data_IF_586950409038
#
_entry.id   IF_586950409038
#
_cell.length_a   1.000
_cell.length_b   1.000
_cell.length_c   1.000
_cell.angle_alpha   90.00
_cell.angle_beta   90.00
_cell.angle_gamma   90.00
#
_symmetry.space_group_name_H-M   'P 1'
#
loop_
_entity.id
_entity.type
_entity.pdbx_description
1 polymer ?
#
# COMPACT_ATOMS: atom_id res chain seq x y z
N UNK A 1 -7.72 24.95 -0.61
CA UNK A 1 -6.29 23.92 -0.15
C UNK A 1 -6.53 22.89 -0.87
N UNK A 2 -5.35 22.40 -1.16
CA UNK A 2 -5.35 21.04 -2.28
C UNK A 2 -5.57 19.82 -0.77
N UNK A 3 -6.52 19.24 -1.55
CA UNK A 3 -6.93 18.36 -1.12
C UNK A 3 -5.79 17.45 -1.15
N UNK A 4 -5.24 17.27 0.17
CA UNK A 4 -4.52 15.86 0.58
C UNK A 4 -4.88 14.31 0.20
N UNK A 5 -4.23 13.81 -0.72
CA UNK A 5 -4.43 12.78 -1.05
C UNK A 5 -4.22 11.91 0.23
N UNK A 6 -5.00 10.36 0.14
CA UNK A 6 -5.42 9.24 1.16
C UNK A 6 -3.82 8.81 1.06
N UNK A 7 -3.39 8.04 0.21
CA UNK A 7 -2.17 7.67 0.08
C UNK A 7 -0.86 8.15 0.45
N UNK A 8 -0.89 9.78 -0.13
CA UNK A 8 0.55 10.10 -0.22
C UNK A 8 0.67 10.85 1.52
N UNK A 9 -0.13 11.14 2.68
CA UNK A 9 0.03 11.18 3.77
C UNK A 9 0.54 10.10 4.62
N UNK A 10 1.06 9.00 3.74
CA UNK A 10 1.25 7.54 4.60
C UNK A 10 3.13 7.12 3.50
N UNK A 11 3.49 8.05 2.31
CA UNK A 11 4.23 7.74 1.89
C UNK A 11 5.71 9.55 2.19
N UNK A 12 6.86 8.81 2.51
CA UNK A 12 8.08 9.51 2.39
C UNK A 12 7.94 10.29 1.07
N UNK A 13 8.86 11.42 1.33
CA UNK A 13 8.50 12.57 -0.02
C UNK A 13 9.16 11.77 -1.22
N UNK A 14 10.18 10.67 -1.12
CA UNK A 14 10.82 9.87 -2.16
C UNK A 14 9.62 9.30 -3.64
N UNK A 15 8.40 8.94 -2.35
CA UNK A 15 7.70 8.12 -3.43
C UNK A 15 6.37 9.03 -3.86
N UNK A 16 6.17 9.15 -4.77
CA UNK A 16 5.26 9.42 -5.51
C UNK A 16 3.82 8.64 -6.06
N UNK A 17 2.63 9.54 -5.64
CA UNK A 17 1.59 8.27 -5.94
C UNK A 17 0.15 9.57 -6.82
N UNK A 18 -0.55 8.48 -6.90
CA UNK A 18 -1.71 8.93 -7.41
C UNK A 18 -2.92 8.39 -7.33
N UNK A 19 -4.27 8.76 -6.87
CA UNK A 19 -5.14 7.87 -6.54
C UNK A 19 -6.59 8.15 -7.32
N UNK A 20 -7.30 6.87 -7.56
CA UNK A 20 -8.60 7.34 -8.21
C UNK A 20 -9.82 6.76 -7.32
N UNK A 21 -11.02 7.91 -6.85
CA UNK A 21 -12.10 6.97 -6.41
C UNK A 21 -12.94 6.54 -7.32
N UNK A 22 -12.92 6.62 -8.51
CA UNK A 22 -13.79 6.02 -9.37
C UNK A 22 -13.08 5.77 -10.68
N UNK A 23 -13.80 5.15 -11.61
CA UNK A 23 -13.25 4.58 -12.90
C UNK A 23 -13.04 5.74 -14.01
N UNK A 24 -12.38 6.82 -13.90
CA UNK A 24 -12.33 8.09 -15.12
C UNK A 24 -13.10 7.62 -16.46
N UNK A 25 -13.80 8.00 -17.14
CA UNK A 25 -13.66 7.78 -18.44
C UNK A 25 -12.42 8.37 -19.33
N UNK A 26 -12.41 7.34 -20.86
CA UNK A 26 -11.88 7.57 -21.62
C UNK A 26 -10.43 7.14 -21.24
N UNK A 27 -10.13 6.60 -20.65
CA UNK A 27 -8.88 5.80 -19.63
C UNK A 27 -8.45 4.59 -20.99
N UNK A 28 -7.28 4.30 -21.26
CA UNK A 28 -7.30 3.13 -22.42
C UNK A 28 -5.74 2.33 -21.32
N UNK A 29 -5.89 1.07 -21.81
CA UNK A 29 -4.66 0.34 -21.85
C UNK A 29 -3.75 0.02 -22.86
N UNK A 30 -2.64 -0.27 -22.97
CA UNK A 30 -1.98 -0.54 -23.65
C UNK A 30 -1.97 -1.88 -24.51
N UNK A 31 -2.09 -2.20 -25.58
CA UNK A 31 -1.94 -3.87 -26.23
C UNK A 31 -1.50 -4.65 -25.42
N UNK A 32 -0.36 -4.32 -24.68
CA UNK A 32 0.56 -5.51 -23.88
C UNK A 32 -0.40 -6.12 -22.75
N UNK A 33 -0.96 -4.51 -21.91
CA UNK A 33 -1.53 -4.62 -20.74
C UNK A 33 -3.10 -5.22 -20.93
N UNK A 34 -4.48 -4.94 -22.60
CA UNK A 34 -4.88 -5.58 -22.74
C UNK A 34 -5.21 -6.92 -22.86
N UNK A 35 -3.83 -7.65 -23.10
CA UNK A 35 -3.70 -8.96 -23.61
C UNK A 35 -3.52 -9.97 -22.35
N UNK A 36 -3.87 -9.58 -21.00
CA UNK A 36 -3.63 -10.05 -20.08
C UNK A 36 -5.28 -10.06 -18.80
N UNK A 37 -6.14 -9.33 -19.75
CA UNK A 37 -7.43 -9.29 -19.27
C UNK A 37 -8.23 -9.43 -20.52
N UNK A 38 -8.20 -10.16 -21.15
CA UNK A 38 -9.01 -10.77 -22.48
C UNK A 38 -10.70 -11.26 -21.97
N UNK A 39 -10.33 -12.12 -20.81
CA UNK A 39 -11.34 -12.79 -20.42
C UNK A 39 -11.91 -12.62 -18.98
N UNK A 40 -11.05 -11.02 -18.62
CA UNK A 40 -11.44 -10.35 -17.23
C UNK A 40 -13.07 -10.13 -17.31
N UNK A 41 -13.37 -10.43 -16.62
CA UNK A 41 -14.91 -9.97 -15.97
C UNK A 41 -15.24 -7.93 -15.84
N UNK A 42 -16.18 -7.10 -16.00
CA UNK A 42 -15.97 -6.01 -16.55
C UNK A 42 -15.42 -5.33 -14.79
N UNK A 43 -15.81 -5.57 -13.81
CA UNK A 43 -15.24 -5.45 -12.96
C UNK A 43 -13.85 -5.15 -12.38
N UNK A 44 -13.29 -6.01 -12.86
CA UNK A 44 -11.45 -6.43 -12.86
C UNK A 44 -11.07 -5.73 -14.11
N UNK A 45 -11.96 -5.67 -15.59
CA UNK A 45 -11.13 -4.83 -16.60
C UNK A 45 -10.91 -3.31 -15.94
N UNK A 46 -12.35 -3.07 -15.35
CA UNK A 46 -12.17 -1.77 -14.57
C UNK A 46 -11.46 -0.35 -13.74
N UNK A 47 -10.98 -1.62 -12.69
CA UNK A 47 -10.05 -1.72 -11.89
C UNK A 47 -8.25 -1.56 -12.29
N UNK A 48 -8.88 -2.76 -13.22
CA UNK A 48 -7.14 -2.97 -13.56
C UNK A 48 -6.93 -1.97 -14.65
N UNK A 49 -7.75 -1.21 -15.21
CA UNK A 49 -7.65 0.12 -16.27
C UNK A 49 -6.79 1.10 -15.24
N UNK A 50 -7.79 1.50 -14.70
CA UNK A 50 -7.71 2.37 -13.58
C UNK A 50 -6.97 2.31 -13.19
N UNK A 51 -6.03 1.59 -12.52
CA UNK A 51 -4.79 1.08 -11.42
C UNK A 51 -3.95 1.65 -12.09
N UNK A 52 -3.85 0.79 -13.71
CA UNK A 52 -2.95 1.01 -14.49
C UNK A 52 -2.72 2.75 -14.84
N UNK A 53 -3.32 3.63 -15.12
CA UNK A 53 -4.08 4.98 -15.32
C UNK A 53 -2.98 5.77 -14.54
N UNK A 54 -3.82 5.33 -13.10
CA UNK A 54 -3.02 5.79 -11.64
C UNK A 54 -1.35 5.82 -12.04
N UNK A 55 -0.73 4.48 -12.33
CA UNK A 55 0.69 4.30 -11.97
C UNK A 55 1.39 5.06 -13.13
N UNK A 56 0.82 5.49 -14.23
CA UNK A 56 1.31 5.95 -15.24
C UNK A 56 1.07 7.47 -14.97
N UNK A 57 0.59 8.17 -14.14
CA UNK A 57 0.67 9.49 -13.48
C UNK A 57 1.12 9.51 -12.50
N UNK A 58 1.32 8.74 -11.56
CA UNK A 58 2.53 8.63 -10.76
C UNK A 58 3.93 8.67 -11.27
N UNK A 59 4.54 7.41 -12.62
CA UNK A 59 5.43 7.94 -13.20
C UNK A 59 5.74 9.17 -13.95
N UNK A 60 4.62 9.47 -14.51
CA UNK A 60 4.75 11.02 -15.22
C UNK A 60 5.20 11.94 -14.27
N UNK A 61 4.87 11.98 -13.27
CA UNK A 61 5.04 12.92 -11.54
C UNK A 61 6.47 13.02 -11.16
N UNK A 62 7.00 11.59 -10.74
CA UNK A 62 8.22 10.70 -10.84
C UNK A 62 9.35 11.94 -12.10
N UNK A 63 9.00 12.15 -13.00
CA UNK A 63 9.55 12.50 -14.25
C UNK A 63 10.11 11.40 -15.34
N UNK A 64 9.22 9.95 -15.36
CA UNK A 64 9.46 9.10 -16.28
C UNK A 64 8.29 8.71 -17.23
N UNK A 65 8.68 8.84 -18.04
CA UNK A 65 8.14 8.81 -19.53
C UNK A 65 7.00 7.37 -19.28
N UNK A 66 5.72 7.46 -19.61
CA UNK A 66 4.82 6.69 -19.25
C UNK A 66 5.10 5.77 -20.58
N UNK A 67 4.25 4.08 -19.99
CA UNK A 67 4.39 3.18 -21.03
C UNK A 67 3.35 2.05 -20.53
N UNK A 68 3.78 1.11 -21.53
CA UNK A 68 2.74 -0.07 -20.81
C UNK A 68 3.60 -0.74 -19.74
N UNK A 69 3.15 -1.00 -18.80
CA UNK A 69 2.90 -2.02 -17.54
C UNK A 69 2.19 -3.36 -17.72
N UNK A 70 3.51 -4.38 -18.05
CA UNK A 70 2.74 -5.50 -18.61
C UNK A 70 2.76 -6.62 -16.98
N UNK A 71 1.76 -7.63 -16.79
CA UNK A 71 2.24 -8.42 -15.95
C UNK A 71 3.28 -9.41 -15.52
N UNK A 72 4.02 -8.85 -14.57
CA UNK A 72 5.32 -9.67 -14.56
C UNK A 72 4.43 -10.61 -13.23
N UNK A 73 5.69 -11.51 -12.94
CA UNK A 73 5.58 -12.86 -11.76
C UNK A 73 4.24 -12.26 -10.61
N UNK A 74 3.56 -13.39 -10.32
CA UNK A 74 2.63 -13.24 -9.59
C UNK A 74 1.66 -12.15 -9.45
N UNK A 75 1.56 -11.69 -10.72
CA UNK A 75 0.58 -10.69 -11.53
C UNK A 75 0.85 -8.89 -11.12
N UNK A 76 2.18 -8.68 -9.88
CA UNK A 76 2.84 -7.45 -10.38
C UNK A 76 3.21 -7.45 -11.24
N UNK A 77 2.68 -5.25 -11.50
CA UNK A 77 3.38 -4.45 -12.92
C UNK A 77 4.90 -5.03 -13.11
N UNK A 78 5.28 -5.36 -14.42
CA UNK A 78 6.64 -4.58 -15.03
C UNK A 78 7.10 -3.39 -14.89
N UNK A 79 7.81 -2.59 -13.75
CA UNK A 79 7.86 -1.22 -13.28
C UNK A 79 9.25 -1.11 -14.27
N UNK A 80 9.37 0.20 -15.13
CA UNK A 80 9.92 1.01 -15.86
C UNK A 80 11.58 0.40 -15.14
N UNK A 81 12.56 0.40 -16.50
CA UNK A 81 14.29 0.25 -15.84
C UNK A 81 14.43 1.90 -14.70
N UNK A 82 14.86 1.75 -13.23
CA UNK A 82 15.24 1.76 -12.43
C UNK A 82 13.64 2.50 -11.75
N UNK A 83 13.21 2.20 -12.10
CA UNK A 83 11.33 2.62 -10.84
C UNK A 83 11.25 1.01 -10.27
N UNK A 84 11.02 1.24 -9.03
CA UNK A 84 10.30 0.34 -8.23
C UNK A 84 8.72 1.28 -7.59
N UNK A 85 7.84 0.66 -7.56
CA UNK A 85 6.42 0.54 -7.49
C UNK A 85 5.41 -0.37 -6.95
N UNK A 86 4.01 0.26 -6.66
CA UNK A 86 3.10 -0.84 -6.04
C UNK A 86 1.97 -0.59 -6.30
N UNK A 87 0.89 -1.11 -6.51
CA UNK A 87 -0.47 -1.07 -7.09
C UNK A 87 -1.42 -1.54 -5.95
N UNK A 88 -2.70 -1.16 -5.50
CA UNK A 88 -3.70 -1.21 -4.71
C UNK A 88 -4.97 -1.07 -5.69
N UNK A 89 -6.03 -1.95 -5.18
CA UNK A 89 -7.67 -1.55 -5.75
C UNK A 89 -8.64 -2.37 -4.59
N UNK A 90 -9.78 -1.47 -4.15
CA UNK A 90 -10.58 -1.98 -3.56
C UNK A 90 -11.86 -1.48 -4.59
N UNK A 91 -13.02 -2.06 -3.63
CA UNK A 91 -14.57 -1.14 -4.16
C UNK A 91 -14.70 0.51 -3.88
N UNK A 92 -14.45 1.39 -4.87
CA UNK A 92 -14.31 2.39 -4.64
C UNK A 92 -13.03 3.20 -4.15
N UNK A 93 -11.98 2.61 -4.55
CA UNK A 93 -10.22 2.81 -4.87
C UNK A 93 -9.44 2.40 -5.57
N UNK A 94 -8.16 3.12 -6.21
CA UNK A 94 -7.22 3.03 -6.88
C UNK A 94 -6.25 3.60 -6.41
N UNK A 95 -4.88 2.95 -6.91
CA UNK A 95 -3.84 4.00 -6.10
C UNK A 95 -2.59 3.23 -6.58
N UNK A 96 -1.62 4.09 -7.05
CA UNK A 96 -0.29 3.25 -7.65
C UNK A 96 0.74 4.51 -6.46
N UNK A 97 1.64 3.65 -6.35
CA UNK A 97 2.97 4.61 -5.82
C UNK A 97 4.17 4.04 -6.38
N UNK A 98 4.95 5.27 -6.91
CA UNK A 98 6.32 4.75 -7.35
C UNK A 98 7.79 5.17 -7.10
N UNK A 99 8.72 5.23 -6.83
CA UNK A 99 10.37 6.16 -6.94
C UNK A 99 11.02 5.35 -7.31
N UNK A 100 12.42 5.96 -7.34
CA UNK A 100 13.50 5.86 -8.08
C UNK A 100 13.99 4.78 -7.14
N UNK A 101 14.29 3.70 -7.83
CA UNK A 101 14.75 2.42 -7.35
C UNK A 101 16.53 2.74 -6.65
N UNK A 102 16.88 4.15 -7.10
CA UNK A 102 18.16 4.41 -6.46
C UNK A 102 17.98 5.20 -4.86
N UNK A 103 16.46 5.38 -4.58
CA UNK A 103 16.11 6.28 -3.59
C UNK A 103 15.31 5.21 -2.44
N UNK A 104 14.87 4.63 -3.65
CA UNK A 104 13.60 3.40 -2.75
C UNK A 104 13.58 1.94 -3.41
N UNK A 105 14.59 1.10 -2.66
CA UNK A 105 14.90 -0.43 -2.85
C UNK A 105 13.32 -1.06 -3.42
N UNK A 106 12.41 -1.10 -1.76
CA UNK A 106 11.50 -1.63 -2.40
C UNK A 106 10.09 -1.15 -1.43
N UNK A 107 8.96 -0.84 -2.31
CA UNK A 107 7.19 -0.38 -2.02
C UNK A 107 6.73 -1.43 -1.52
N UNK A 108 5.39 -1.73 -0.72
CA UNK A 108 4.09 -2.11 -0.68
C UNK A 108 3.02 -1.21 -0.32
N UNK A 109 2.21 -1.10 -0.72
CA UNK A 109 0.90 -0.36 -0.55
C UNK A 109 -0.37 -1.70 -0.66
N UNK A 110 -1.27 -1.30 0.09
CA UNK A 110 -2.69 -1.90 -0.25
C UNK A 110 -3.76 -1.00 0.80
N UNK A 111 -4.88 -0.63 -0.04
CA UNK A 111 -5.69 -0.52 0.18
C UNK A 111 -7.29 -1.23 0.43
N UNK A 112 -7.96 -1.19 1.14
CA UNK A 112 -9.45 -2.05 2.03
C UNK A 112 -10.34 -1.03 2.12
N UNK A 113 -11.89 -1.41 2.02
CA UNK A 113 -12.92 -1.19 2.33
C UNK A 113 -12.53 -1.14 4.20
N UNK A 114 -12.80 0.06 5.18
CA UNK A 114 -13.11 -0.03 6.52
C UNK A 114 -14.00 -0.80 7.00
N UNK A 115 -13.95 -2.32 6.75
CA UNK A 115 -15.49 -3.06 7.27
C UNK A 115 -14.23 -4.77 7.77
N UNK A 116 -14.78 -4.82 8.96
CA UNK A 116 -14.87 -6.59 9.27
C UNK A 116 -13.91 -7.38 8.28
N UNK A 117 -13.27 -7.91 8.74
CA UNK A 117 -12.77 -9.35 7.82
C UNK A 117 -14.07 -10.07 7.96
N UNK A 118 -14.24 -10.84 6.75
CA UNK A 118 -15.03 -12.64 6.73
C UNK A 118 -14.47 -13.14 8.05
N UNK A 119 -14.85 -13.67 9.14
CA UNK A 119 -14.88 -14.57 10.26
C UNK A 119 -13.67 -15.86 9.62
N UNK A 120 -14.55 -16.58 8.17
CA UNK A 120 -13.24 -17.75 7.90
C UNK A 120 -12.11 -17.35 7.76
N UNK A 121 -11.91 -15.86 6.94
CA UNK A 121 -10.67 -15.22 6.69
C UNK A 121 -9.56 -14.69 7.84
N UNK A 122 -10.28 -14.75 8.89
CA UNK A 122 -9.32 -13.84 10.23
C UNK A 122 -8.64 -15.04 10.94
N UNK A 123 -9.12 -16.54 10.61
CA UNK A 123 -8.02 -17.74 10.95
C UNK A 123 -6.74 -17.50 10.36
N UNK A 124 -6.49 -17.61 9.15
CA UNK A 124 -6.03 -17.75 8.51
C UNK A 124 -5.03 -16.32 8.04
N UNK A 125 -5.13 -15.34 8.79
CA UNK A 125 -4.13 -14.35 8.60
C UNK A 125 -3.97 -13.70 9.90
N UNK A 126 -4.23 -14.33 11.12
CA UNK A 126 -3.72 -13.99 11.83
C UNK A 126 -3.16 -14.95 13.03
N UNK A 127 -2.17 -14.79 13.70
CA UNK A 127 -1.35 -15.09 14.86
C UNK A 127 -2.01 -15.45 15.88
N UNK A 128 -1.44 -15.96 16.60
CA UNK A 128 -2.03 -16.16 18.24
C UNK A 128 -2.07 -14.72 18.76
N UNK A 129 -0.36 -14.61 19.09
CA UNK A 129 -0.20 -13.12 19.76
C UNK A 129 -0.79 -12.10 19.33
N UNK A 130 -0.46 -12.16 17.72
CA UNK A 130 -1.55 -11.36 17.15
C UNK A 130 -3.04 -11.16 17.87
N UNK A 131 -4.06 -12.36 18.13
CA UNK A 131 -5.40 -12.20 18.13
C UNK A 131 -5.67 -11.24 19.45
N UNK A 132 -4.74 -11.45 20.76
CA UNK A 132 -4.75 -11.17 21.96
C UNK A 132 -4.22 -9.22 21.78
N UNK A 133 -3.42 -8.96 21.23
CA UNK A 133 -3.13 -7.78 20.80
C UNK A 133 -4.11 -6.59 19.99
N UNK A 134 -4.89 -7.44 19.52
CA UNK A 134 -5.88 -6.80 18.59
C UNK A 134 -7.13 -6.97 19.20
N UNK A 135 -7.56 -7.86 20.42
CA UNK A 135 -8.91 -7.50 21.04
C UNK A 135 -8.69 -6.49 22.09
N UNK A 136 -6.92 -6.27 22.42
CA UNK A 136 -6.85 -4.55 23.11
C UNK A 136 -7.18 -4.01 22.46
N UNK A 137 -6.57 -3.65 21.57
CA UNK A 137 -7.00 -2.19 20.44
C UNK A 137 -8.45 -2.34 20.07
N UNK A 138 -9.06 -3.09 20.01
CA UNK A 138 -10.32 -2.80 19.59
C UNK A 138 -10.89 -2.60 20.89
N UNK A 139 -10.74 -2.88 22.15
CA UNK A 139 -11.04 -2.23 23.27
C UNK A 139 -11.21 -0.98 23.31
N UNK A 140 -9.74 -0.51 23.16
CA UNK A 140 -9.33 1.09 23.30
C UNK A 140 -9.76 1.68 21.89
N UNK A 141 -9.97 1.46 20.64
CA UNK A 141 -10.73 2.40 19.30
C UNK A 141 -11.33 1.46 18.42
N UNK A 142 -12.95 0.87 19.58
CA UNK A 142 -14.13 0.16 19.24
C UNK A 142 -14.41 0.23 17.71
N UNK A 143 -13.66 1.77 16.89
CA UNK A 143 -14.19 2.61 15.63
C UNK A 143 -13.68 1.92 14.55
N UNK A 144 -12.47 0.86 14.55
CA UNK A 144 -11.39 0.67 14.18
C UNK A 144 -11.45 -0.96 13.55
N UNK A 145 -11.62 -1.17 12.66
CA UNK A 145 -11.59 -2.54 12.03
C UNK A 145 -10.04 -2.89 11.64
N UNK A 146 -9.89 -3.50 13.23
CA UNK A 146 -8.40 -3.65 13.80
C UNK A 146 -7.78 -5.23 12.71
N UNK A 147 -8.68 -5.89 12.84
CA UNK A 147 -8.66 -6.98 11.64
C UNK A 147 -8.07 -6.93 9.98
N UNK A 148 -8.98 -6.00 9.98
CA UNK A 148 -8.52 -5.36 8.44
C UNK A 148 -7.67 -5.09 8.22
N UNK A 149 -7.37 -4.10 9.47
CA UNK A 149 -5.89 -3.21 9.34
C UNK A 149 -4.59 -4.84 9.51
N UNK A 150 -4.57 -5.12 9.98
CA UNK A 150 -4.05 -6.63 9.92
C UNK A 150 -3.29 -6.75 8.64
N UNK A 151 -4.88 -7.21 7.96
CA UNK A 151 -4.29 -8.27 6.83
C UNK A 151 -4.06 -7.03 5.71
N UNK A 152 -4.19 -5.60 5.83
CA UNK A 152 -3.45 -4.75 5.07
C UNK A 152 -2.45 -4.41 4.99
N UNK A 153 -2.09 -4.59 6.50
CA UNK A 153 -0.69 -4.42 6.53
C UNK A 153 -0.07 -5.30 6.36
N UNK A 154 -0.12 -7.07 6.17
CA UNK A 154 0.17 -8.07 5.89
C UNK A 154 0.80 -7.90 4.32
N UNK A 155 -0.93 -7.61 3.45
CA UNK A 155 -0.17 -7.52 1.81
C UNK A 155 0.32 -6.19 1.66
N UNK A 156 0.66 -5.67 2.35
CA UNK A 156 1.90 -4.17 2.21
C UNK A 156 3.59 -4.85 2.08
N UNK A 157 3.49 -6.14 3.53
CA UNK A 157 4.42 -6.17 3.81
C UNK A 157 4.61 -7.19 2.47
N UNK A 158 3.90 -8.38 2.34
CA UNK A 158 4.02 -8.94 1.12
C UNK A 158 4.55 -8.61 -0.35
N UNK A 159 3.62 -6.88 -0.56
CA UNK A 159 4.30 -6.63 -1.78
C UNK A 159 5.91 -5.40 -1.70
N UNK A 160 6.18 -5.43 -0.47
CA UNK A 160 7.20 -4.69 -0.51
C UNK A 160 8.33 -6.00 -0.43
N UNK A 161 8.26 -7.14 0.35
CA UNK A 161 9.03 -8.49 0.43
C UNK A 161 9.14 -9.20 -0.93
N UNK A 162 8.03 -9.14 -1.88
CA UNK A 162 8.19 -10.60 -3.02
C UNK A 162 9.43 -9.32 -4.15
N UNK A 163 9.36 -8.28 -4.53
CA UNK A 163 10.27 -7.67 -5.31
C UNK A 163 11.89 -7.59 -4.71
N UNK A 164 12.05 -8.19 -3.87
CA UNK A 164 13.02 -8.16 -2.57
C UNK A 164 13.81 -9.51 -2.91
N UNK A 165 12.81 -10.47 -2.93
CA UNK A 165 13.64 -12.00 -2.44
C UNK A 165 12.68 -12.83 -3.67
N UNK A 166 11.72 -12.13 -4.59
CA UNK A 166 11.65 -13.44 -5.66
C UNK A 166 10.22 -14.37 -4.85
N UNK A 167 10.36 -14.53 -3.52
CA UNK A 167 9.56 -15.49 -2.46
C UNK A 167 8.44 -15.51 -2.42
N UNK A 168 7.78 -16.44 -1.95
CA UNK A 168 6.40 -16.18 -1.48
C UNK A 168 6.18 -16.14 0.03
N UNK A 169 5.74 -15.51 0.84
CA UNK A 169 6.03 -14.74 2.34
C UNK A 169 4.31 -15.08 2.55
N UNK A 170 3.85 -16.14 3.00
CA UNK A 170 2.61 -16.23 4.16
C UNK A 170 2.22 -15.37 5.25
N UNK A 171 0.75 -15.55 5.38
CA UNK A 171 0.24 -14.54 6.50
C UNK A 171 1.13 -15.01 7.85
N UNK A 172 0.94 -16.15 7.99
CA UNK A 172 1.58 -17.22 9.20
C UNK A 172 3.36 -16.73 9.71
N UNK A 173 3.99 -15.98 8.55
CA UNK A 173 5.12 -16.04 8.37
C UNK A 173 5.92 -14.31 8.71
N UNK A 174 4.98 -13.75 9.04
CA UNK A 174 4.75 -12.24 9.71
C UNK A 174 4.16 -11.43 10.63
N UNK A 175 5.08 -11.45 11.63
CA UNK A 175 3.91 -11.12 12.91
C UNK A 175 4.18 -9.49 12.64
N UNK A 176 2.74 -8.71 12.65
CA UNK A 176 2.24 -7.26 12.97
C UNK A 176 2.06 -6.71 14.38
N UNK A 177 3.27 -5.68 14.73
CA UNK A 177 2.38 -5.05 15.44
C UNK A 177 1.90 -3.23 15.34
N UNK A 178 0.89 -3.11 16.30
CA UNK A 178 0.59 -1.80 15.61
C UNK A 178 1.12 -0.74 16.68
N UNK A 179 1.74 -0.15 16.41
CA UNK A 179 1.97 1.23 17.61
C UNK A 179 0.63 2.04 18.15
N UNK A 180 0.60 2.99 18.80
CA UNK A 180 -0.67 3.66 19.52
C UNK A 180 -1.14 4.60 18.22
N UNK A 181 -2.08 4.55 18.28
CA UNK A 181 -2.85 5.10 17.13
C UNK A 181 -3.06 6.67 17.51
N UNK A 182 -2.69 7.74 16.23
CA UNK A 182 -2.76 8.90 16.49
C UNK A 182 -4.12 9.42 15.85
N UNK A 183 -5.09 9.76 17.08
CA UNK A 183 -6.60 11.15 16.18
C UNK A 183 -5.90 12.52 15.99
N UNK A 184 -6.15 12.96 14.56
CA UNK A 184 -5.51 14.43 13.86
C UNK A 184 -4.33 14.19 13.35
N UNK A 185 -3.95 15.16 12.17
CA UNK A 185 -3.54 14.71 11.14
C UNK A 185 -1.74 14.65 11.23
N UNK A 186 -1.69 13.17 11.27
CA UNK A 186 0.06 12.94 10.58
C UNK A 186 0.29 14.25 10.11
N UNK A 187 1.41 14.61 9.95
CA UNK A 187 2.13 15.83 9.33
C UNK A 187 1.84 14.62 7.87
N UNK A 188 1.29 15.45 6.75
CA UNK A 188 1.31 15.23 5.34
C UNK A 188 2.77 14.92 5.12
N UNK A 189 3.43 13.92 4.60
CA UNK A 189 4.19 13.09 4.00
C UNK A 189 4.37 14.35 2.81
N UNK A 190 5.74 15.25 2.84
CA UNK A 190 5.83 16.18 1.90
C UNK A 190 5.35 15.49 0.75
N UNK A 191 5.52 13.83 0.30
CA UNK A 191 5.06 13.32 -0.55
C UNK A 191 4.61 13.74 -1.76
N UNK A 192 4.87 14.14 -3.01
CA UNK A 192 4.08 14.70 -3.96
C UNK A 192 3.14 13.66 -4.65
N UNK A 193 2.03 14.64 -4.37
CA UNK A 193 0.49 13.60 -5.21
C UNK A 193 0.46 14.71 -6.45
N UNK A 194 0.00 13.66 -7.08
CA UNK A 194 -0.96 14.15 -8.62
C UNK A 194 -2.39 13.97 -7.88
N UNK A 195 -3.09 15.12 -8.60
CA UNK A 195 -3.99 15.76 -7.84
C UNK A 195 -5.56 15.01 -8.61
N UNK A 196 -6.51 14.32 -7.41
CA UNK A 196 -7.25 13.44 -7.64
C UNK A 196 -7.94 13.80 -9.16
N UNK A 197 -8.25 12.51 -9.67
CA UNK A 197 -8.27 12.31 -11.31
C UNK A 197 -10.42 12.03 -11.41
N UNK A 198 -10.58 12.00 -10.01
CA UNK A 198 -11.94 11.81 -10.18
C UNK A 198 -12.95 12.99 -10.99
N UNK A 199 -13.72 12.85 -11.51
CA UNK A 199 -15.08 13.62 -12.26
C UNK A 199 -15.31 14.68 -11.36
N UNK A 200 -16.07 15.74 -11.46
CA UNK A 200 -17.17 16.49 -10.60
C UNK A 200 -18.41 16.09 -10.50
N UNK A 201 -18.82 15.63 -9.32
CA UNK A 201 -20.40 14.90 -9.00
C UNK A 201 -20.11 13.54 -8.39
N UNK A 202 -19.36 12.84 -8.18
CA UNK A 202 -19.66 11.71 -7.62
C UNK A 202 -19.95 12.18 -6.01
N UNK A 203 -20.85 11.11 -5.64
CA UNK A 203 -20.95 11.39 -3.92
C UNK A 203 -20.24 10.61 -2.80
N UNK A 204 -19.30 11.43 -1.72
CA UNK A 204 -18.63 10.77 -1.29
C UNK A 204 -19.00 9.21 -0.41
N UNK A 205 -18.04 8.14 -0.82
CA UNK A 205 -18.14 7.33 0.23
C UNK A 205 -18.60 7.88 1.56
N UNK A 206 -19.81 7.73 2.07
CA UNK A 206 -19.59 7.80 3.36
C UNK A 206 -18.78 7.51 4.45
N UNK A 207 -18.57 8.66 5.29
CA UNK A 207 -17.27 8.87 6.29
C UNK A 207 -18.01 8.10 7.19
N UNK A 208 -17.24 6.98 7.82
CA UNK A 208 -17.53 6.37 9.20
C UNK A 208 -18.25 7.55 10.11
N UNK A 209 -19.19 7.66 11.09
CA UNK A 209 -20.08 8.21 11.44
C UNK A 209 -19.98 9.74 12.00
N UNK A 210 -18.86 10.27 11.74
CA UNK A 210 -18.68 11.42 12.60
C UNK A 210 -17.04 12.13 11.60
N UNK A 211 -16.77 11.26 10.31
CA UNK A 211 -15.75 12.05 9.06
C UNK A 211 -14.10 12.23 9.89
N UNK A 212 -13.84 11.44 10.97
CA UNK A 212 -12.57 11.63 11.69
C UNK A 212 -11.67 10.66 11.03
N UNK A 213 -10.66 11.07 10.79
CA UNK A 213 -9.36 10.25 10.12
C UNK A 213 -8.16 9.49 11.53
N UNK A 214 -7.95 8.34 11.81
CA UNK A 214 -7.02 7.90 12.60
C UNK A 214 -5.43 7.42 11.12
N UNK A 215 -4.64 7.14 12.19
CA UNK A 215 -3.51 6.95 11.43
C UNK A 215 -2.52 6.70 12.50
N UNK A 216 -1.74 5.71 12.41
CA UNK A 216 -0.27 5.04 13.33
C UNK A 216 0.59 4.29 12.41
N UNK A 217 1.68 4.02 12.75
CA UNK A 217 2.40 2.92 12.18
C UNK A 217 2.22 1.57 12.81
N UNK A 218 2.76 0.63 12.00
CA UNK A 218 2.96 -0.66 12.63
C UNK A 218 4.30 -1.00 12.33
N UNK A 219 4.85 -2.46 12.79
CA UNK A 219 6.40 -2.93 12.72
C UNK A 219 5.58 -4.34 12.49
N UNK A 220 6.47 -5.14 11.03
CA UNK A 220 6.33 -6.03 10.87
C UNK A 220 7.34 -6.94 11.32
N UNK A 221 7.58 -8.35 12.07
CA UNK A 221 8.50 -9.19 12.19
C UNK A 221 8.54 -10.08 11.60
N UNK A 222 9.96 -9.86 10.32
CA UNK A 222 9.57 -11.75 9.52
C UNK A 222 10.09 -12.65 10.79
N UNK A 223 9.40 -13.55 10.50
CA UNK A 223 9.21 -15.35 10.92
C UNK A 223 10.47 -16.18 10.25
N UNK A 224 10.54 -16.13 9.11
CA UNK A 224 11.28 -16.38 8.31
C UNK A 224 12.74 -16.09 7.87
N UNK A 225 13.74 -16.19 7.60
CA UNK A 225 15.07 -15.56 6.82
C UNK A 225 14.80 -15.31 5.71
N UNK A 226 15.23 -13.95 5.11
CA UNK A 226 14.88 -13.32 3.74
C UNK A 226 16.51 -12.51 4.21
N UNK A 227 17.09 -12.12 2.50
CA UNK A 227 17.65 -11.45 2.15
C UNK A 227 17.13 -10.57 1.14
N UNK A 228 17.39 -9.11 0.69
CA UNK A 228 16.90 -8.47 -0.12
C UNK A 228 18.47 -8.35 -1.41
N UNK A 229 18.18 -8.30 -2.49
CA UNK A 229 18.93 -8.42 -3.37
C UNK A 229 20.57 -8.47 -3.68
N UNK A 230 20.90 -7.21 -2.85
CA UNK A 230 22.48 -6.56 -2.15
C UNK A 230 22.71 -7.77 -0.93
N UNK A 231 21.64 -8.93 -0.84
CA UNK A 231 22.46 -9.88 0.44
C UNK A 231 21.88 -9.49 2.14
N UNK A 232 21.96 -7.97 1.67
CA UNK A 232 21.38 -7.60 3.42
C UNK A 232 20.00 -8.69 4.00
N UNK A 233 20.48 -9.16 4.99
CA UNK A 233 19.17 -9.95 6.19
C UNK A 233 18.15 -9.16 5.94
N UNK A 234 16.86 -9.21 5.68
CA UNK A 234 15.38 -8.52 5.97
C UNK A 234 14.87 -8.81 7.40
N UNK A 235 14.94 -8.54 8.63
CA UNK A 235 14.40 -9.15 9.46
C UNK A 235 12.95 -8.13 9.84
N UNK A 236 12.27 -7.41 9.07
CA UNK A 236 11.43 -7.05 9.08
C UNK A 236 11.22 -5.44 8.35
N UNK A 237 10.29 -5.21 8.57
CA UNK A 237 9.24 -3.51 8.47
C UNK A 237 8.57 -2.60 8.94
N UNK A 238 8.73 -1.20 8.83
CA UNK A 238 7.72 -0.42 9.47
C UNK A 238 7.22 0.12 8.73
N UNK A 239 5.87 0.44 8.94
CA UNK A 239 4.84 1.01 8.05
C UNK A 239 3.81 1.76 8.89
N UNK A 240 2.73 2.20 7.84
CA UNK A 240 2.17 3.16 8.63
C UNK A 240 0.94 2.94 7.56
N UNK A 241 -0.16 3.03 8.79
CA UNK A 241 -1.79 2.61 8.42
C UNK A 241 -2.57 4.21 8.13
N UNK A 242 -3.47 4.28 7.60
CA UNK A 242 -4.82 5.54 7.69
C UNK A 242 -6.34 4.98 7.91
N UNK A 243 -7.06 5.62 8.08
CA UNK A 243 -8.32 4.95 8.24
C UNK A 243 -8.91 6.18 8.00
N UNK A 244 -9.33 6.90 6.58
CA UNK A 244 -10.56 7.86 6.63
C UNK A 244 -11.45 7.32 5.31
N UNK A 245 -12.77 8.16 5.15
CA UNK A 245 -13.35 7.99 3.88
C UNK A 245 -14.09 6.81 3.66
N UNK A 246 -14.10 5.85 4.53
CA UNK A 246 -14.35 4.58 4.38
C UNK A 246 -13.69 3.62 3.98
N UNK A 247 -12.42 3.61 3.90
CA UNK A 247 -11.16 2.83 3.63
C UNK A 247 -10.01 3.03 4.80
N UNK A 248 -9.22 2.18 4.32
CA UNK A 248 -8.59 2.19 4.82
C UNK A 248 -7.09 1.46 4.52
N UNK A 249 -5.78 1.90 4.75
CA UNK A 249 -4.73 1.95 3.30
C UNK A 249 -3.92 1.50 4.39
N UNK A 250 -2.58 1.39 3.86
CA UNK A 250 -1.22 0.42 4.68
C UNK A 250 0.13 0.81 3.64
N UNK A 251 0.80 0.95 4.01
CA UNK A 251 2.39 1.46 3.12
C UNK A 251 3.56 1.01 3.82
N UNK A 252 4.23 0.36 3.41
CA UNK A 252 5.67 -0.22 3.70
C UNK A 252 6.61 0.58 2.44
N UNK A 253 7.73 1.32 2.53
CA UNK A 253 8.51 1.60 2.11
C UNK A 253 9.96 1.40 2.71
N UNK A 254 10.73 0.78 1.87
CA UNK A 254 12.01 -0.25 2.72
C UNK A 254 13.50 0.83 1.74
N UNK A 255 14.26 0.56 2.50
CA UNK A 255 15.75 0.91 1.56
C UNK A 255 16.36 0.36 1.78
N UNK A 256 17.14 -0.12 1.31
CA UNK A 256 18.21 -0.97 1.65
C UNK A 256 19.48 -0.15 2.32
N UNK A 257 19.95 -0.93 3.78
CA UNK A 257 20.77 0.16 4.98
C UNK A 257 22.15 -0.06 3.54
N UNK A 258 22.64 1.80 3.85
CA UNK A 258 23.92 2.01 2.88
C UNK A 258 24.67 0.77 3.95
N UNK A 259 25.87 0.57 2.99
CA UNK A 259 27.15 0.23 3.49
C UNK A 259 27.75 1.16 4.48
N UNK A 260 27.52 1.52 5.53
CA UNK A 260 28.25 2.83 6.84
C UNK A 260 27.65 2.93 7.56
N UNK A 261 26.39 2.38 7.90
CA UNK A 261 26.22 2.90 9.56
C UNK A 261 26.45 1.41 10.32
N UNK A 262 27.57 1.27 10.32
CA UNK A 262 28.04 0.74 12.08
C UNK A 262 27.42 1.04 12.80
N UNK A 263 26.62 0.43 14.00
CA UNK A 263 26.16 1.15 14.87
C UNK A 263 26.65 1.56 15.72
N UNK A 264 26.56 3.27 15.99
CA UNK A 264 27.35 3.82 17.45
C UNK A 264 26.48 3.07 18.82
N UNK A 265 27.55 1.91 19.52
CA UNK A 265 27.43 1.84 20.83
C UNK A 265 27.60 2.84 21.63
N UNK A 266 26.27 3.06 22.34
CA UNK A 266 26.19 3.58 23.59
C UNK A 266 26.77 2.68 24.27
N UNK A 267 27.61 3.21 25.58
CA UNK A 267 28.31 2.19 26.52
C UNK A 267 27.52 1.46 27.08
#
# INVERSE_FOLDING_TARGET
>A
MLSSTLLAGLLPPQVISAEAYTDPPGVFLYPEEEAVITRAVDKRRREFTTGRHCARQALTALGVSPGPLPRGERGAPVWPAGVVGSLTHCDGYRAAAVAHGSEVTSLGVDAEPHARLPDDVLGGVTLPAERDALAGLERRHPRLHWDRLLFSAKESVYKTWFPLTGAWLGFEEAEVEFLAPRADPWPAGDGSSVADVGVPGVAAVPGGPDGAAYSGEFRARLLRSGRDRDGHPLRGFEGRWRVARGLLLTAVTYRTPGAGSTSGSVA
#
